data_IF_331911133146
#
_entry.id   IF_331911133146
#
_cell.length_a   1.000
_cell.length_b   1.000
_cell.length_c   1.000
_cell.angle_alpha   90.00
_cell.angle_beta   90.00
_cell.angle_gamma   90.00
#
_symmetry.space_group_name_H-M   'P 1'
#
loop_
_entity.id
_entity.type
_entity.pdbx_description
1 polymer ?
#
# COMPACT_ATOMS: atom_id res chain seq x y z
N UNK A 1 -10.52 -5.40 -32.87
CA UNK A 1 -12.06 -4.82 -32.96
C UNK A 1 -12.33 -5.15 -34.67
N UNK A 2 -12.10 -5.30 -35.86
CA UNK A 2 -12.54 -5.58 -37.22
C UNK A 2 -12.90 -6.70 -37.47
N UNK A 3 -11.96 -8.14 -36.64
CA UNK A 3 -12.09 -9.25 -37.52
C UNK A 3 -12.70 -9.92 -36.50
N UNK A 4 -13.84 -9.27 -36.06
CA UNK A 4 -15.00 -10.63 -35.04
C UNK A 4 -16.45 -10.73 -35.93
N UNK A 5 -16.40 -12.15 -35.94
CA UNK A 5 -17.40 -12.64 -36.89
C UNK A 5 -18.93 -11.80 -36.38
N UNK A 6 -18.78 -11.09 -34.96
CA UNK A 6 -20.23 -10.85 -34.07
C UNK A 6 -19.92 -9.15 -34.02
N UNK A 7 -21.04 -8.68 -33.88
CA UNK A 7 -21.01 -7.46 -33.45
C UNK A 7 -21.23 -6.97 -32.26
N UNK A 8 -20.06 -6.09 -31.78
CA UNK A 8 -19.17 -5.86 -30.45
C UNK A 8 -20.69 -4.79 -29.81
N UNK A 9 -21.51 -4.55 -29.28
CA UNK A 9 -22.52 -4.04 -28.50
C UNK A 9 -21.79 -3.20 -27.72
N UNK A 10 -21.55 -3.54 -26.94
CA UNK A 10 -20.54 -2.72 -25.21
C UNK A 10 -19.56 -2.79 -24.62
N UNK A 11 -18.54 -1.87 -24.73
CA UNK A 11 -17.21 -2.50 -23.63
C UNK A 11 -17.62 -2.23 -22.14
N UNK A 12 -17.68 -3.07 -21.20
CA UNK A 12 -17.29 -2.57 -19.73
C UNK A 12 -15.86 -2.76 -19.40
N UNK A 13 -16.02 -1.59 -18.22
CA UNK A 13 -14.54 -1.74 -17.70
C UNK A 13 -14.68 -1.10 -16.39
N UNK A 14 -13.92 -0.95 -15.48
CA UNK A 14 -13.65 -0.65 -14.07
C UNK A 14 -13.41 0.99 -14.07
N UNK A 15 -13.99 1.90 -13.25
CA UNK A 15 -13.17 3.00 -12.83
C UNK A 15 -11.88 3.03 -12.42
N UNK A 16 -10.87 4.09 -12.73
CA UNK A 16 -9.57 4.16 -12.26
C UNK A 16 -9.53 5.45 -11.54
N UNK A 17 -9.33 5.62 -10.41
CA UNK A 17 -8.55 6.49 -10.06
C UNK A 17 -7.44 7.70 -10.61
N UNK A 18 -6.34 6.85 -11.13
CA UNK A 18 -5.33 7.57 -12.03
C UNK A 18 -5.55 8.35 -12.97
N UNK A 19 -5.33 9.33 -12.84
CA UNK A 19 -5.40 10.51 -13.91
C UNK A 19 -5.42 9.99 -15.55
N UNK A 20 -4.18 9.53 -15.56
CA UNK A 20 -3.95 8.90 -16.73
C UNK A 20 -4.62 7.87 -17.09
N UNK A 21 -4.93 6.76 -16.67
CA UNK A 21 -5.50 5.81 -16.91
C UNK A 21 -7.48 6.05 -17.15
N UNK A 22 -7.72 7.39 -16.53
CA UNK A 22 -9.22 7.76 -16.29
C UNK A 22 -9.12 8.05 -17.71
N UNK A 23 -7.91 9.44 -17.67
CA UNK A 23 -7.98 10.30 -19.39
C UNK A 23 -8.07 9.08 -20.60
N UNK A 24 -7.40 8.26 -20.83
CA UNK A 24 -7.64 7.02 -21.50
C UNK A 24 -9.12 6.16 -21.64
N UNK A 25 -9.67 6.19 -20.61
CA UNK A 25 -10.46 5.29 -20.50
C UNK A 25 -11.97 6.67 -21.48
N UNK A 26 -12.23 7.70 -21.22
CA UNK A 26 -12.79 8.77 -21.78
C UNK A 26 -12.54 8.72 -23.23
N UNK A 27 -11.10 8.59 -23.68
CA UNK A 27 -10.97 9.09 -25.25
C UNK A 27 -11.52 8.02 -25.62
N UNK A 28 -11.20 6.63 -25.24
CA UNK A 28 -11.90 5.24 -25.37
C UNK A 28 -13.43 5.09 -25.86
N UNK A 29 -14.03 5.82 -24.39
CA UNK A 29 -15.69 5.83 -24.45
C UNK A 29 -16.16 6.72 -25.94
N UNK A 30 -15.22 7.77 -25.34
CA UNK A 30 -15.52 8.86 -26.96
C UNK A 30 -15.16 8.15 -28.24
N UNK A 31 -14.36 7.96 -28.67
CA UNK A 31 -14.27 6.88 -29.71
C UNK A 31 -14.77 5.72 -30.29
N UNK A 32 -15.66 4.75 -29.05
CA UNK A 32 -16.43 3.91 -28.92
C UNK A 32 -17.37 4.10 -29.32
N UNK A 33 -18.13 5.34 -28.67
CA UNK A 33 -19.18 6.24 -29.07
C UNK A 33 -19.99 6.67 -30.57
N UNK A 34 -18.64 7.26 -31.09
CA UNK A 34 -18.86 7.35 -32.59
C UNK A 34 -18.55 6.31 -33.40
N UNK A 35 -18.60 5.37 -33.07
CA UNK A 35 -18.76 3.77 -33.67
C UNK A 35 -20.08 3.11 -33.09
N UNK A 36 -21.23 3.72 -32.62
CA UNK A 36 -22.54 3.14 -32.19
C UNK A 36 -21.92 2.01 -31.15
N UNK A 37 -20.78 2.37 -30.60
CA UNK A 37 -20.37 0.87 -29.60
C UNK A 37 -20.91 1.42 -27.91
N UNK A 38 -21.72 1.29 -27.00
CA UNK A 38 -21.71 1.45 -25.74
C UNK A 38 -20.51 1.38 -25.41
N UNK A 39 -20.28 2.26 -24.31
CA UNK A 39 -18.80 2.06 -23.07
C UNK A 39 -19.71 2.49 -21.84
N UNK A 40 -19.67 1.24 -20.91
CA UNK A 40 -20.38 1.76 -19.18
C UNK A 40 -19.04 1.22 -18.96
N UNK A 41 -18.69 2.48 -17.85
CA UNK A 41 -17.94 2.55 -16.59
C UNK A 41 -18.25 1.84 -15.30
N UNK A 42 -18.09 0.97 -14.72
CA UNK A 42 -18.57 0.59 -13.34
C UNK A 42 -17.73 0.98 -12.43
N UNK A 43 -18.02 2.12 -11.69
CA UNK A 43 -17.50 2.94 -10.35
C UNK A 43 -17.34 2.36 -8.93
N UNK A 44 -18.29 1.10 -8.85
CA UNK A 44 -18.05 0.55 -7.81
C UNK A 44 -17.20 -0.96 -7.44
N UNK A 45 -16.46 -1.30 -8.62
CA UNK A 45 -15.72 -2.83 -8.62
C UNK A 45 -14.92 -3.50 -7.63
N UNK A 46 -14.21 -1.85 -6.98
CA UNK A 46 -13.25 -2.04 -6.08
C UNK A 46 -13.40 -1.54 -4.62
N UNK A 47 -14.52 -1.12 -4.47
CA UNK A 47 -15.38 -0.80 -2.90
C UNK A 47 -16.72 -1.44 -2.68
N UNK A 48 -16.93 -0.48 -1.51
CA UNK A 48 -17.89 -1.33 -0.68
C UNK A 48 -19.21 -1.10 -0.95
N UNK A 49 -18.85 0.74 -1.05
CA UNK A 49 -19.96 1.22 -1.15
C UNK A 49 -19.73 2.04 -2.22
N UNK A 50 -21.31 2.26 -3.45
CA UNK A 50 -21.25 3.36 -4.34
C UNK A 50 -20.61 4.60 -3.84
N UNK A 51 -19.44 4.91 -4.77
CA UNK A 51 -18.88 6.15 -3.96
C UNK A 51 -18.87 7.06 -4.90
N UNK A 52 -19.54 6.99 -6.63
CA UNK A 52 -20.07 8.01 -7.14
C UNK A 52 -21.49 8.20 -6.86
N UNK A 53 -22.55 7.42 -6.22
CA UNK A 53 -23.92 7.53 -5.76
C UNK A 53 -23.22 8.80 -4.44
N UNK A 54 -22.75 8.16 -3.95
CA UNK A 54 -22.84 9.50 -2.44
C UNK A 54 -21.77 10.65 -3.03
N UNK A 55 -21.06 10.77 -3.62
CA UNK A 55 -20.09 11.91 -4.15
C UNK A 55 -21.54 12.79 -4.51
N UNK A 56 -22.44 12.32 -5.67
CA UNK A 56 -23.27 13.11 -6.35
C UNK A 56 -24.67 13.72 -5.37
N UNK A 57 -24.32 12.79 -4.47
CA UNK A 57 -25.77 13.34 -3.28
C UNK A 57 -25.43 14.62 -2.89
N UNK A 58 -26.93 15.44 -2.76
CA UNK A 58 -27.23 16.72 -2.66
C UNK A 58 -26.43 17.21 -0.81
N UNK A 59 -25.91 16.11 -0.34
CA UNK A 59 -25.86 16.46 1.05
C UNK A 59 -24.53 16.34 1.41
N UNK A 60 -23.82 15.62 0.32
CA UNK A 60 -22.32 15.18 0.42
C UNK A 60 -21.41 15.98 1.10
N UNK A 61 -20.85 15.75 2.00
CA UNK A 61 -19.55 16.54 2.50
C UNK A 61 -18.41 15.76 2.51
N UNK A 62 -17.24 16.05 2.30
CA UNK A 62 -15.96 15.38 1.99
C UNK A 62 -15.69 15.04 3.68
N UNK A 63 -15.13 13.33 3.73
CA UNK A 63 -14.87 13.16 5.08
C UNK A 63 -13.60 13.68 5.72
N UNK A 64 -13.60 14.00 6.97
CA UNK A 64 -12.29 14.88 7.28
C UNK A 64 -11.46 13.59 8.72
N UNK A 65 -12.74 12.47 8.98
CA UNK A 65 -12.20 11.75 9.51
C UNK A 65 -12.84 10.15 10.12
N UNK A 66 -12.61 9.30 10.60
CA UNK A 66 -13.07 8.01 10.55
C UNK A 66 -14.00 7.76 10.99
N UNK A 67 -14.87 9.35 11.92
CA UNK A 67 -15.97 9.01 12.51
C UNK A 67 -17.19 9.48 11.71
N UNK A 68 -16.64 10.51 10.53
CA UNK A 68 -17.37 10.78 9.18
C UNK A 68 -17.45 9.90 8.03
N UNK A 69 -16.48 9.10 8.25
CA UNK A 69 -16.51 7.93 7.31
C UNK A 69 -17.56 6.77 8.01
N UNK A 70 -17.25 6.50 9.41
CA UNK A 70 -18.66 5.92 10.17
C UNK A 70 -20.21 6.25 9.86
N UNK A 71 -20.27 7.47 9.98
CA UNK A 71 -21.56 8.23 9.52
C UNK A 71 -22.03 7.89 8.13
N UNK A 72 -21.22 8.08 7.46
CA UNK A 72 -21.34 7.61 5.61
C UNK A 72 -21.38 6.16 5.09
N UNK A 73 -20.78 5.41 6.33
CA UNK A 73 -21.35 4.08 6.36
C UNK A 73 -22.82 3.17 7.09
N UNK A 74 -23.11 3.82 7.69
CA UNK A 74 -23.97 4.12 8.73
C UNK A 74 -25.63 4.98 7.64
N UNK A 75 -25.49 5.70 6.64
CA UNK A 75 -26.33 6.33 5.80
C UNK A 75 -26.51 5.47 4.51
N UNK A 76 -25.55 4.78 4.17
CA UNK A 76 -25.56 4.65 2.85
C UNK A 76 -25.67 2.63 2.90
N UNK A 77 -26.03 2.28 1.65
CA UNK A 77 -26.13 0.83 1.69
C UNK A 77 -24.60 0.01 1.65
N UNK A 78 -24.58 -0.52 2.09
CA UNK A 78 -23.06 -1.53 1.66
C UNK A 78 -23.70 -2.54 0.36
N UNK A 79 -22.82 -2.67 -0.44
CA UNK A 79 -23.06 -3.09 -1.86
C UNK A 79 -22.62 -4.51 -1.21
N UNK A 80 -23.51 -5.34 -1.69
CA UNK A 80 -23.80 -7.07 -1.37
C UNK A 80 -22.01 -7.58 -2.18
N UNK A 81 -22.21 -8.78 -1.66
CA UNK A 81 -21.31 -9.66 -2.74
C UNK A 81 -21.56 -9.83 -3.81
N UNK A 82 -21.10 -9.91 -5.18
CA UNK A 82 -21.60 -10.30 -6.40
C UNK A 82 -22.02 -11.52 -6.44
N UNK A 83 -23.41 -11.93 -6.04
CA UNK A 83 -23.71 -13.37 -6.11
C UNK A 83 -22.82 -14.13 -7.02
N UNK A 84 -22.18 -15.27 -6.27
CA UNK A 84 -21.49 -16.44 -7.40
C UNK A 84 -22.13 -16.43 -8.38
N UNK A 85 -21.75 -15.98 -9.03
CA UNK A 85 -22.13 -16.71 -10.80
C UNK A 85 -22.30 -18.40 -10.69
N UNK A 86 -23.38 -19.23 -10.50
CA UNK A 86 -23.83 -20.37 -10.41
C UNK A 86 -23.03 -21.14 -12.03
N UNK A 87 -22.20 -22.10 -11.97
CA UNK A 87 -21.93 -22.45 -12.71
C UNK A 87 -23.26 -22.69 -13.95
N UNK A 88 -23.42 -22.00 -14.90
CA UNK A 88 -24.48 -22.59 -15.99
C UNK A 88 -24.97 -20.74 -16.04
N UNK A 89 -24.56 -20.13 -15.37
CA UNK A 89 -25.60 -18.54 -15.47
C UNK A 89 -25.08 -17.92 -16.14
N UNK A 90 -23.58 -17.84 -16.86
CA UNK A 90 -22.99 -17.67 -17.99
C UNK A 90 -23.47 -17.78 -19.10
N UNK A 91 -23.88 -17.06 -20.14
CA UNK A 91 -24.01 -18.24 -21.36
C UNK A 91 -22.56 -17.98 -21.75
N UNK A 92 -22.81 -19.65 -22.45
CA UNK A 92 -21.01 -20.26 -22.39
C UNK A 92 -20.83 -19.57 -24.35
N UNK A 93 -19.78 -18.72 -24.32
CA UNK A 93 -19.78 -17.85 -25.46
C UNK A 93 -19.75 -19.30 -26.55
N UNK A 94 -20.85 -19.42 -27.55
CA UNK A 94 -21.05 -19.61 -28.90
C UNK A 94 -19.46 -19.97 -29.19
N UNK A 95 -18.78 -21.07 -28.76
CA UNK A 95 -17.23 -21.45 -29.48
C UNK A 95 -16.73 -20.09 -29.84
N UNK A 96 -15.82 -19.37 -28.77
CA UNK A 96 -15.00 -18.27 -29.07
C UNK A 96 -14.28 -19.40 -29.97
N UNK A 97 -13.76 -19.26 -31.34
CA UNK A 97 -13.00 -19.99 -32.48
C UNK A 97 -11.50 -19.87 -31.55
N UNK A 98 -11.08 -21.09 -31.36
CA UNK A 98 -10.02 -21.49 -30.75
C UNK A 98 -8.85 -20.76 -30.42
N UNK A 99 -8.41 -20.34 -28.78
CA UNK A 99 -7.51 -19.05 -28.67
C UNK A 99 -6.03 -19.11 -29.43
N UNK A 100 -5.83 -20.63 -30.55
CA UNK A 100 -5.12 -20.37 -31.33
C UNK A 100 -5.29 -19.67 -32.86
N UNK A 101 -6.57 -19.45 -32.88
CA UNK A 101 -6.55 -18.08 -34.27
C UNK A 101 -6.84 -17.01 -33.17
N UNK A 102 -7.17 -16.24 -32.30
CA UNK A 102 -6.67 -14.87 -31.77
C UNK A 102 -5.55 -14.65 -31.19
N UNK A 103 -4.76 -15.37 -31.37
CA UNK A 103 -3.35 -15.52 -30.99
C UNK A 103 -2.17 -14.89 -32.11
N UNK A 104 -2.93 -15.79 -33.07
CA UNK A 104 -1.90 -15.87 -34.29
C UNK A 104 -2.28 -14.62 -35.39
N UNK A 105 -4.00 -14.27 -35.11
CA UNK A 105 -4.32 -12.71 -35.54
C UNK A 105 -3.43 -11.54 -35.05
N UNK A 106 -3.09 -11.67 -33.41
CA UNK A 106 -2.85 -10.95 -33.07
C UNK A 106 -1.13 -10.97 -33.46
N UNK A 107 -0.14 -11.92 -33.27
CA UNK A 107 1.11 -12.50 -33.17
C UNK A 107 1.23 -11.81 -34.90
N UNK A 108 0.65 -11.72 -35.84
CA UNK A 108 0.73 -11.08 -36.87
C UNK A 108 0.16 -9.69 -37.25
N UNK A 109 0.09 -9.19 -36.63
CA UNK A 109 -0.51 -7.75 -36.50
C UNK A 109 0.79 -6.95 -36.06
N UNK A 110 1.35 -6.40 -37.03
CA UNK A 110 3.15 -5.74 -36.88
C UNK A 110 2.54 -4.58 -35.57
N UNK A 111 1.37 -4.26 -35.24
CA UNK A 111 1.05 -2.88 -34.40
C UNK A 111 0.96 -3.76 -33.03
N UNK A 112 0.77 -4.97 -32.71
CA UNK A 112 0.86 -5.34 -31.93
C UNK A 112 2.10 -6.46 -31.20
N UNK A 113 2.77 -6.79 -32.11
CA UNK A 113 4.44 -7.46 -32.37
C UNK A 113 5.24 -6.97 -31.17
N UNK A 114 4.97 -5.40 -31.01
CA UNK A 114 6.18 -5.11 -30.12
C UNK A 114 5.99 -5.12 -28.89
N UNK A 115 3.93 -5.42 -28.62
CA UNK A 115 3.81 -5.21 -27.19
C UNK A 115 3.92 -6.34 -26.77
N UNK A 116 3.73 -7.78 -27.10
CA UNK A 116 3.86 -9.77 -27.03
C UNK A 116 5.43 -9.93 -26.71
N UNK A 117 5.25 -9.77 -25.19
CA UNK A 117 6.19 -10.59 -24.36
C UNK A 117 5.85 -11.85 -24.60
N UNK A 118 7.01 -13.22 -25.06
CA UNK A 118 6.44 -14.47 -24.72
C UNK A 118 6.73 -14.69 -23.32
N UNK A 119 6.16 -16.22 -23.08
CA UNK A 119 6.39 -16.58 -21.72
C UNK A 119 7.65 -17.06 -21.41
N UNK A 120 8.68 -17.00 -22.34
CA UNK A 120 10.04 -17.41 -22.05
C UNK A 120 10.96 -16.01 -21.63
N UNK A 121 10.49 -14.83 -22.13
CA UNK A 121 11.18 -13.50 -21.91
C UNK A 121 10.45 -13.05 -20.41
N UNK A 122 9.39 -13.17 -19.78
CA UNK A 122 9.13 -12.96 -18.87
C UNK A 122 9.42 -13.89 -17.62
N UNK A 123 9.93 -14.94 -18.14
CA UNK A 123 10.49 -16.18 -17.23
C UNK A 123 11.88 -15.87 -17.06
N UNK A 124 12.19 -14.89 -18.44
CA UNK A 124 13.84 -14.86 -18.15
C UNK A 124 13.93 -13.42 -17.51
N UNK A 125 12.62 -12.40 -17.49
CA UNK A 125 12.88 -11.07 -16.36
C UNK A 125 12.39 -11.83 -15.02
N UNK A 126 11.80 -12.58 -15.01
CA UNK A 126 11.31 -13.19 -13.60
C UNK A 126 12.72 -14.10 -12.70
N UNK A 127 13.19 -14.33 -13.69
CA UNK A 127 14.69 -15.48 -13.52
C UNK A 127 15.71 -13.86 -13.20
N UNK A 128 15.80 -13.05 -13.83
CA UNK A 128 17.17 -11.82 -13.23
C UNK A 128 16.95 -11.46 -12.21
N UNK A 129 15.42 -10.40 -12.18
CA UNK A 129 14.94 -10.02 -10.66
C UNK A 129 14.87 -11.47 -9.91
N UNK A 130 14.77 -12.60 -9.71
CA UNK A 130 14.94 -13.43 -8.35
C UNK A 130 16.81 -13.68 -8.16
N UNK A 131 17.21 -13.73 -9.18
CA UNK A 131 19.10 -13.78 -9.55
C UNK A 131 19.51 -12.48 -8.44
N UNK A 132 18.91 -11.64 -8.29
CA UNK A 132 19.50 -10.19 -7.59
C UNK A 132 18.90 -10.33 -6.25
N UNK A 133 17.65 -10.36 -5.60
CA UNK A 133 17.59 -10.69 -4.50
C UNK A 133 17.31 -12.15 -3.88
N UNK A 134 18.25 -13.15 -4.24
CA UNK A 134 17.93 -14.46 -3.72
C UNK A 134 16.73 -14.92 -3.41
N UNK A 135 16.25 -15.17 -3.72
CA UNK A 135 14.61 -15.18 -3.63
C UNK A 135 13.96 -16.13 -4.73
N UNK A 136 13.65 -17.40 -4.82
CA UNK A 136 13.32 -18.47 -5.68
C UNK A 136 11.24 -18.41 -6.24
N UNK A 137 10.82 -17.77 -4.92
CA UNK A 137 9.80 -17.84 -5.29
C UNK A 137 9.11 -16.26 -4.40
N UNK A 138 7.89 -16.15 -4.65
CA UNK A 138 7.22 -14.91 -4.39
C UNK A 138 6.75 -15.71 -3.55
N UNK A 139 6.89 -14.68 -2.26
CA UNK A 139 6.33 -15.14 -1.07
C UNK A 139 4.10 -15.06 -0.62
N UNK A 140 3.89 -14.11 -1.99
CA UNK A 140 2.10 -13.91 -2.05
C UNK A 140 1.94 -14.69 -3.42
N UNK A 141 1.63 -15.90 -3.40
CA UNK A 141 1.14 -16.41 -4.67
C UNK A 141 0.13 -15.90 -5.21
N UNK A 142 -0.01 -15.58 -6.47
CA UNK A 142 -0.95 -14.94 -7.00
C UNK A 142 -2.25 -16.11 -7.66
N UNK A 143 -3.25 -15.15 -7.58
CA UNK A 143 -4.58 -16.20 -8.10
C UNK A 143 -5.59 -15.99 -7.06
N UNK A 144 -7.06 -15.85 -7.97
CA UNK A 144 -7.93 -16.16 -6.64
C UNK A 144 -8.37 -17.39 -5.98
N UNK A 145 -7.86 -18.44 -6.19
CA UNK A 145 -7.72 -19.74 -5.07
C UNK A 145 -7.14 -19.24 -4.30
N UNK A 146 -5.80 -18.77 -4.72
CA UNK A 146 -4.56 -18.30 -3.09
C UNK A 146 -5.17 -17.68 -2.38
N UNK A 147 -5.90 -16.69 -2.85
CA UNK A 147 -6.98 -15.57 -2.26
C UNK A 147 -7.95 -16.00 -0.86
N UNK A 148 -8.37 -16.77 -1.77
CA UNK A 148 -10.09 -17.48 -0.76
C UNK A 148 -9.34 -18.43 -0.18
N UNK A 149 -8.10 -18.97 0.10
CA UNK A 149 -7.42 -20.01 0.62
C UNK A 149 -6.98 -19.19 2.11
N UNK A 150 -6.18 -17.89 1.34
CA UNK A 150 -5.65 -16.83 2.81
C UNK A 150 -6.93 -16.24 3.31
N UNK A 151 -7.92 -15.79 2.61
CA UNK A 151 -9.19 -15.19 3.30
C UNK A 151 -9.51 -16.08 4.58
N UNK A 152 -9.86 -17.96 3.54
CA UNK A 152 -10.16 -18.69 5.01
C UNK A 152 -9.75 -18.75 6.09
N UNK A 153 -8.64 -19.14 5.97
CA UNK A 153 -7.21 -19.04 7.25
C UNK A 153 -6.90 -18.42 7.63
N UNK A 154 -7.42 -16.86 7.68
CA UNK A 154 -6.90 -15.75 8.37
C UNK A 154 -8.08 -14.62 8.87
N UNK A 155 -8.86 -15.44 8.09
CA UNK A 155 -10.64 -14.81 8.69
C UNK A 155 -11.38 -15.62 9.30
N UNK A 156 -11.99 -16.26 8.11
CA UNK A 156 -13.38 -17.39 8.35
C UNK A 156 -13.12 -18.51 9.07
N UNK A 157 -11.76 -18.58 9.53
CA UNK A 157 -11.27 -19.72 10.38
C UNK A 157 -10.76 -19.13 11.61
N UNK A 158 -10.48 -18.16 12.04
CA UNK A 158 -10.02 -17.49 13.32
C UNK A 158 -11.16 -15.98 13.76
N UNK A 159 -12.60 -16.30 14.01
CA UNK A 159 -12.99 -15.50 15.15
C UNK A 159 -12.32 -14.70 16.03
N UNK A 160 -11.83 -15.18 16.41
CA UNK A 160 -11.11 -14.30 17.75
C UNK A 160 -10.22 -13.82 17.36
N UNK A 161 -9.46 -13.75 16.77
CA UNK A 161 -8.46 -13.43 15.94
C UNK A 161 -9.24 -11.75 15.26
N UNK A 162 -10.46 -12.00 14.79
CA UNK A 162 -11.18 -11.14 14.07
C UNK A 162 -11.92 -10.23 14.84
N UNK A 163 -12.33 -10.83 16.18
CA UNK A 163 -13.39 -9.90 17.16
C UNK A 163 -12.02 -9.15 18.28
N UNK A 164 -11.28 -9.43 17.78
CA UNK A 164 -10.02 -9.04 19.17
C UNK A 164 -9.16 -8.32 18.47
N UNK A 165 -8.76 -7.87 17.06
CA UNK A 165 -8.32 -6.68 16.22
C UNK A 165 -7.95 -5.82 16.56
N UNK A 166 -6.94 -4.88 16.90
CA UNK A 166 -7.15 -3.95 17.80
C UNK A 166 -5.57 -3.21 17.15
N UNK A 167 -5.83 -2.32 16.23
CA UNK A 167 -4.22 -1.00 15.63
C UNK A 167 -4.59 -0.26 16.58
N UNK A 168 -3.11 0.18 17.15
CA UNK A 168 -2.16 -0.43 16.93
C UNK A 168 -1.70 -1.78 17.79
N UNK A 169 -1.92 -2.62 18.40
CA UNK A 169 -1.38 -3.12 19.25
C UNK A 169 -1.37 -4.57 18.59
N UNK A 170 -1.80 -4.54 17.27
CA UNK A 170 -0.91 -5.43 16.74
C UNK A 170 0.88 -5.44 16.03
N UNK A 171 1.44 -6.51 16.34
CA UNK A 171 2.77 -6.54 15.76
C UNK A 171 3.11 -5.69 14.67
N UNK A 172 4.30 -4.89 14.39
CA UNK A 172 4.82 -4.04 13.65
C UNK A 172 5.43 -5.00 12.81
N UNK A 173 5.96 -6.20 13.05
CA UNK A 173 7.02 -6.65 12.34
C UNK A 173 6.44 -8.09 11.83
N UNK A 174 6.80 -9.04 10.63
CA UNK A 174 6.25 -10.00 10.95
C UNK A 174 6.54 -11.11 11.60
N UNK A 175 5.71 -12.32 11.51
CA UNK A 175 6.00 -13.45 12.66
C UNK A 175 7.29 -13.88 12.80
N UNK A 176 7.23 -14.11 14.63
CA UNK A 176 8.56 -14.34 14.93
C UNK A 176 8.94 -15.48 14.52
N UNK A 177 8.71 -16.68 14.10
CA UNK A 177 9.29 -17.91 13.48
C UNK A 177 9.39 -17.80 12.43
N UNK A 178 8.52 -17.22 11.90
CA UNK A 178 8.36 -16.90 10.12
C UNK A 178 8.35 -15.40 9.80
N UNK A 179 9.68 -15.11 9.63
CA UNK A 179 9.80 -13.46 8.84
C UNK A 179 8.95 -13.20 7.84
N UNK A 180 9.00 -14.12 6.78
CA UNK A 180 8.15 -14.05 5.20
C UNK A 180 6.10 -13.71 5.79
N UNK A 181 5.84 -14.30 6.71
CA UNK A 181 4.51 -14.24 6.98
C UNK A 181 4.01 -12.58 7.93
N UNK A 182 3.11 -12.31 7.36
CA UNK A 182 2.73 -11.18 7.85
C UNK A 182 1.58 -11.41 9.07
N UNK A 183 2.32 -10.70 10.42
CA UNK A 183 1.28 -10.86 11.85
C UNK A 183 0.19 -10.54 11.32
N UNK A 184 -0.11 -9.58 10.29
CA UNK A 184 -1.52 -9.51 10.14
C UNK A 184 -2.34 -10.29 9.04
N UNK A 185 -3.80 -9.93 8.47
CA UNK A 185 -3.76 -10.96 7.18
C UNK A 185 -3.29 -10.75 6.15
N UNK A 186 -2.52 -10.04 5.42
CA UNK A 186 -1.65 -10.42 4.28
C UNK A 186 -2.37 -9.98 3.00
N UNK A 187 -4.18 -9.81 3.43
CA UNK A 187 -5.01 -9.56 2.53
C UNK A 187 -4.78 -8.24 1.32
N UNK A 188 -3.93 -7.61 1.44
CA UNK A 188 -3.92 -6.59 0.69
C UNK A 188 -3.34 -6.94 -0.67
N UNK A 189 -2.43 -7.61 -1.23
CA UNK A 189 -2.23 -7.83 -2.13
C UNK A 189 -2.92 -8.40 -3.51
N UNK A 190 -4.11 -9.54 -2.89
CA UNK A 190 -5.01 -9.53 -3.49
C UNK A 190 -6.34 -8.94 -3.65
N UNK A 191 -5.97 -7.78 -2.53
CA UNK A 191 -7.86 -7.26 -2.53
C UNK A 191 -7.04 -5.93 -3.93
N UNK A 192 -6.00 -5.70 -4.00
CA UNK A 192 -5.64 -4.56 -4.93
C UNK A 192 -5.33 -4.65 -6.11
N UNK A 193 -5.02 -6.41 -6.43
CA UNK A 193 -4.86 -7.13 -8.27
C UNK A 193 -6.14 -7.82 -8.01
N UNK A 194 -7.27 -7.69 -7.63
CA UNK A 194 -8.95 -7.97 -7.55
C UNK A 194 -8.48 -8.94 -7.60
N UNK A 195 -7.89 -10.10 -7.03
CA UNK A 195 -8.01 -11.34 -7.05
C UNK A 195 -9.30 -11.79 -5.85
N UNK A 196 -9.15 -10.88 -5.10
CA UNK A 196 -10.25 -11.14 -3.41
C UNK A 196 -11.00 -9.58 -4.02
N UNK A 197 -12.59 -10.16 -3.92
CA UNK A 197 -13.33 -9.07 -3.36
C UNK A 197 -13.78 -7.99 -2.39
N UNK A 198 -12.80 -7.18 -2.11
CA UNK A 198 -13.34 -6.07 -0.79
C UNK A 198 -14.41 -6.48 0.38
N UNK A 199 -15.17 -6.43 -0.72
CA UNK A 199 -17.06 -6.98 0.21
C UNK A 199 -17.04 -8.33 0.71
N UNK A 200 -16.51 -9.39 -0.31
CA UNK A 200 -16.56 -10.35 0.79
C UNK A 200 -15.51 -10.78 1.77
N UNK A 201 -14.16 -9.94 1.71
CA UNK A 201 -13.39 -9.20 3.25
C UNK A 201 -14.43 -8.95 4.00
N UNK A 202 -15.08 -7.93 3.92
CA UNK A 202 -16.02 -7.20 4.58
C UNK A 202 -17.12 -8.11 4.97
N UNK A 203 -17.55 -9.10 4.46
CA UNK A 203 -19.00 -9.95 5.15
C UNK A 203 -18.33 -10.90 5.76
N UNK A 204 -17.11 -11.57 5.49
CA UNK A 204 -16.40 -12.61 6.51
C UNK A 204 -16.16 -11.78 7.97
N UNK A 205 -15.62 -10.81 7.81
CA UNK A 205 -15.84 -9.88 9.18
C UNK A 205 -16.66 -9.36 9.98
N UNK A 206 -17.95 -9.52 8.77
CA UNK A 206 -18.96 -8.91 9.86
C UNK A 206 -20.18 -10.13 10.54
N UNK A 207 -19.71 -11.50 9.67
CA UNK A 207 -19.98 -12.74 10.56
C UNK A 207 -19.90 -13.09 12.06
N UNK A 208 -18.49 -12.78 11.89
CA UNK A 208 -17.63 -12.40 13.83
C UNK A 208 -18.41 -11.66 14.12
N UNK A 209 -18.59 -10.23 14.08
CA UNK A 209 -19.53 -9.52 14.86
C UNK A 209 -20.81 -9.64 14.96
N UNK A 210 -21.11 -10.37 14.35
CA UNK A 210 -22.91 -10.38 15.17
C UNK A 210 -22.74 -11.67 16.14
N UNK A 211 -21.69 -12.36 16.00
CA UNK A 211 -21.53 -13.59 16.62
C UNK A 211 -20.92 -13.52 18.16
N UNK A 212 -19.95 -12.45 18.26
CA UNK A 212 -18.46 -11.98 19.15
C UNK A 212 -18.86 -10.86 19.59
N UNK A 213 -18.55 -10.40 21.16
CA UNK A 213 -17.99 -9.21 20.89
C UNK A 213 -16.62 -8.77 20.31
N UNK A 214 -16.80 -8.07 19.92
CA UNK A 214 -15.61 -7.34 18.78
C UNK A 214 -14.68 -5.70 19.30
N UNK A 215 -13.71 -5.66 18.70
CA UNK A 215 -13.46 -3.74 18.44
C UNK A 215 -14.03 -3.21 17.49
N UNK A 216 -14.24 -2.12 17.89
CA UNK A 216 -14.87 -0.93 17.19
C UNK A 216 -14.33 -0.54 16.04
N UNK A 217 -14.83 0.23 15.28
CA UNK A 217 -13.95 1.38 14.36
C UNK A 217 -13.33 2.31 15.21
N UNK A 218 -11.43 2.99 15.12
CA UNK A 218 -10.94 2.48 13.56
C UNK A 218 -10.52 1.66 13.95
N UNK A 219 -9.92 1.04 15.16
CA UNK A 219 -8.96 -0.09 15.48
C UNK A 219 -9.80 -1.43 14.80
N UNK A 220 -10.59 -1.80 14.72
CA UNK A 220 -11.00 -2.90 13.78
C UNK A 220 -10.31 -2.95 12.63
N UNK A 221 -11.18 -4.42 12.35
CA UNK A 221 -10.61 -4.70 10.64
C UNK A 221 -11.80 -3.79 9.75
N UNK A 222 -12.97 -3.79 10.43
CA UNK A 222 -14.00 -2.99 9.46
C UNK A 222 -13.33 -1.42 9.53
N UNK A 223 -12.74 -1.25 10.63
CA UNK A 223 -12.38 0.38 10.52
C UNK A 223 -11.18 0.47 9.81
N UNK A 224 -10.57 -0.36 9.40
CA UNK A 224 -9.40 -0.61 8.01
C UNK A 224 -10.00 -0.40 7.11
N UNK A 225 -11.13 -1.48 6.68
CA UNK A 225 -11.61 -0.80 5.34
C UNK A 225 -12.04 0.39 5.14
N UNK A 226 -12.81 0.75 6.20
CA UNK A 226 -13.43 2.04 6.37
C UNK A 226 -12.57 3.49 5.97
N UNK A 227 -11.15 3.03 6.32
CA UNK A 227 -9.46 3.86 5.63
C UNK A 227 -9.46 3.65 4.22
N UNK A 228 -9.84 2.93 4.24
CA UNK A 228 -9.38 2.62 2.55
C UNK A 228 -10.59 3.44 1.66
N UNK A 229 -11.51 2.65 2.24
CA UNK A 229 -12.91 3.70 1.54
C UNK A 229 -12.85 4.64 1.40
N UNK A 230 -12.47 5.48 2.27
CA UNK A 230 -12.44 6.67 2.42
C UNK A 230 -11.27 7.11 1.59
N UNK A 231 -10.11 6.82 1.03
CA UNK A 231 -9.28 7.45 0.47
C UNK A 231 -9.55 6.85 -0.86
N UNK A 232 -10.44 5.52 -1.92
CA UNK A 232 -10.71 6.15 -2.09
C UNK A 232 -12.31 6.76 -2.90
N UNK A 233 -12.97 7.15 -1.94
CA UNK A 233 -14.02 8.62 -2.12
C UNK A 233 -13.64 9.88 -2.17
N UNK A 234 -12.28 10.05 -1.39
CA UNK A 234 -11.11 11.60 -1.68
C UNK A 234 -10.76 11.44 -2.74
N UNK A 235 -9.92 10.63 -3.06
CA UNK A 235 -9.20 10.37 -4.81
C UNK A 235 -10.07 10.80 -5.85
N UNK A 236 -11.68 10.35 -5.58
CA UNK A 236 -12.40 11.21 -7.06
C UNK A 236 -12.68 12.13 -6.09
N UNK A 237 -13.13 12.79 -5.06
CA UNK A 237 -13.90 14.07 -4.99
C UNK A 237 -12.86 15.01 -5.33
N UNK A 238 -11.62 14.74 -4.57
CA UNK A 238 -10.29 15.96 -4.87
C UNK A 238 -9.52 15.59 -5.72
N UNK A 239 -9.65 17.32 -6.70
CA UNK A 239 -8.68 17.03 -7.24
C UNK A 239 -7.05 17.34 -7.18
N UNK A 240 -6.02 16.76 -7.66
CA UNK A 240 -5.02 17.15 -7.80
C UNK A 240 -4.31 15.77 -6.22
N UNK A 241 -5.30 14.70 -5.77
CA UNK A 241 -5.32 13.88 -5.20
C UNK A 241 -3.61 13.54 -5.01
N UNK A 242 -3.01 13.59 -6.08
CA UNK A 242 -1.57 13.09 -5.85
C UNK A 242 -0.58 13.96 -5.30
N UNK A 243 -0.98 15.45 -4.98
CA UNK A 243 -0.16 17.06 -4.69
C UNK A 243 -0.55 17.70 -3.42
N UNK A 244 -0.01 18.01 -2.67
CA UNK A 244 0.25 18.58 -1.65
C UNK A 244 0.20 20.37 -1.76
N UNK A 245 0.79 20.49 -3.25
CA UNK A 245 0.62 21.95 -3.47
C UNK A 245 -0.04 22.58 -4.22
N UNK A 246 -1.08 21.90 -4.61
CA UNK A 246 -2.02 22.56 -5.64
C UNK A 246 -3.48 21.99 -5.22
N UNK A 247 -3.40 21.07 -4.29
CA UNK A 247 -4.66 20.63 -3.68
C UNK A 247 -5.35 21.57 -2.39
N UNK A 248 -6.12 22.00 -2.29
CA UNK A 248 -6.80 22.91 -1.30
C UNK A 248 -7.31 22.68 0.23
N UNK A 249 -7.30 21.40 0.21
CA UNK A 249 -7.56 20.38 0.93
C UNK A 249 -6.01 20.39 1.69
N UNK A 250 -5.19 20.17 1.22
CA UNK A 250 -3.74 19.69 1.86
C UNK A 250 -2.92 21.37 2.47
N UNK A 251 -1.98 21.08 3.53
CA UNK A 251 -1.00 22.00 4.20
C UNK A 251 0.37 21.99 3.02
N UNK A 252 0.54 22.94 2.47
CA UNK A 252 1.68 23.19 1.06
C UNK A 252 3.08 23.56 1.99
N UNK A 253 4.01 21.82 2.57
CA UNK A 253 4.89 22.01 3.08
C UNK A 253 6.12 22.76 2.30
N UNK A 254 7.30 23.10 3.18
CA UNK A 254 8.12 23.72 2.38
C UNK A 254 9.13 22.45 2.55
N UNK A 255 9.00 21.43 1.45
CA UNK A 255 10.25 20.21 1.86
C UNK A 255 11.46 20.86 1.33
N UNK A 256 12.79 19.76 2.18
CA UNK A 256 14.53 20.23 1.70
C UNK A 256 14.22 20.05 0.23
N UNK A 257 15.35 20.68 -0.35
CA UNK A 257 16.06 19.79 -1.14
C UNK A 257 16.21 18.27 -1.86
N UNK A 258 16.05 17.86 -2.80
CA UNK A 258 16.45 16.59 -3.24
C UNK A 258 17.91 16.40 -3.49
N UNK A 259 17.61 15.01 -2.36
CA UNK A 259 18.84 14.77 -1.63
C UNK A 259 18.86 13.13 -2.45
N UNK A 260 19.65 12.85 -3.12
CA UNK A 260 19.76 11.98 -4.06
C UNK A 260 20.71 10.45 -3.24
N UNK A 261 21.92 10.88 -2.44
CA UNK A 261 22.46 9.84 -1.58
C UNK A 261 21.74 9.56 -0.14
N UNK A 262 20.61 10.38 0.35
CA UNK A 262 19.68 9.77 1.65
C UNK A 262 18.66 9.23 0.65
N UNK A 263 18.12 9.91 -0.29
CA UNK A 263 17.32 8.85 -0.56
C UNK A 263 17.35 6.93 -1.57
N UNK A 264 18.51 7.49 -1.71
CA UNK A 264 19.16 5.77 -2.40
C UNK A 264 19.08 5.33 -0.82
N UNK A 265 19.96 5.63 -0.10
CA UNK A 265 20.45 5.11 1.26
C UNK A 265 19.24 4.76 2.12
N UNK A 266 18.02 5.37 1.74
CA UNK A 266 16.39 4.87 2.74
C UNK A 266 15.97 3.84 1.70
N UNK A 267 16.37 4.01 -0.06
CA UNK A 267 15.44 3.02 -0.95
C UNK A 267 16.10 1.20 -0.95
N UNK A 268 17.30 1.28 -0.63
CA UNK A 268 18.21 0.47 -0.15
C UNK A 268 18.41 0.09 0.93
N UNK A 269 17.68 0.57 1.94
CA UNK A 269 17.85 0.18 3.48
C UNK A 269 19.49 -0.11 3.94
N UNK A 270 19.88 1.35 3.84
CA UNK A 270 21.15 1.30 3.96
C UNK A 270 21.47 2.86 5.00
N UNK A 271 20.19 2.94 5.68
CA UNK A 271 20.04 4.30 6.23
C UNK A 271 21.30 4.51 7.59
N UNK A 272 21.92 3.28 8.24
CA UNK A 272 22.40 3.10 9.60
C UNK A 272 21.31 3.01 10.62
N UNK A 273 19.73 2.52 10.45
CA UNK A 273 18.86 2.65 11.47
C UNK A 273 18.11 1.37 11.18
N UNK A 274 18.51 0.17 12.06
CA UNK A 274 18.23 -1.09 11.54
C UNK A 274 16.55 -1.62 11.14
N UNK A 275 16.01 -0.77 11.57
CA UNK A 275 14.68 -0.91 11.75
C UNK A 275 13.90 -0.53 10.81
N UNK A 276 14.42 0.35 9.88
CA UNK A 276 13.95 1.16 8.66
C UNK A 276 14.15 0.46 7.76
N UNK A 277 16.07 0.44 7.90
CA UNK A 277 16.85 -0.65 6.90
C UNK A 277 15.62 -2.00 6.46
N UNK A 278 15.77 -2.89 7.79
CA UNK A 278 15.09 -4.54 7.87
C UNK A 278 13.47 -3.61 6.72
N UNK A 279 13.13 -2.94 7.14
CA UNK A 279 12.04 -2.87 6.42
C UNK A 279 12.17 -2.45 4.89
N UNK A 280 13.03 -1.75 4.62
CA UNK A 280 12.88 -1.32 2.83
C UNK A 280 13.54 -2.55 2.45
N UNK A 281 14.84 -3.11 3.28
CA UNK A 281 14.95 -4.87 2.29
C UNK A 281 13.78 -5.75 2.20
N UNK A 282 13.09 -5.74 3.40
CA UNK A 282 11.67 -6.81 2.95
C UNK A 282 10.77 -6.29 1.87
N UNK A 283 10.52 -4.92 1.93
CA UNK A 283 9.71 -4.24 0.40
C UNK A 283 10.45 -4.61 -0.57
N UNK A 284 12.05 -4.45 -0.56
CA UNK A 284 12.80 -4.77 -1.56
C UNK A 284 12.63 -6.51 -2.39
N UNK A 285 13.09 -6.94 -1.09
CA UNK A 285 13.02 -8.42 -1.32
C UNK A 285 11.66 -9.38 -1.89
N UNK A 286 10.49 -8.58 -1.15
CA UNK A 286 9.00 -9.76 -1.44
C UNK A 286 7.88 -8.52 -1.84
N UNK A 287 8.41 -7.19 -2.13
CA UNK A 287 7.40 -6.11 -2.84
C UNK A 287 6.29 -5.85 -1.27
N UNK A 288 6.16 -5.78 -0.21
CA UNK A 288 5.56 -5.99 0.75
C UNK A 288 6.18 -5.44 1.88
N UNK A 289 4.87 -4.86 3.06
CA UNK A 289 5.48 -4.45 4.26
C UNK A 289 4.87 -4.33 5.06
N UNK A 290 4.92 -4.54 5.95
CA UNK A 290 3.61 -4.25 7.35
C UNK A 290 2.99 -3.07 7.48
N UNK A 291 2.05 -2.61 7.85
CA UNK A 291 1.24 -1.24 7.60
C UNK A 291 1.80 0.06 8.45
N UNK A 292 2.52 -0.79 9.78
CA UNK A 292 3.33 0.10 11.03
C UNK A 292 4.68 0.08 10.13
N UNK A 293 5.28 -0.57 9.73
CA UNK A 293 6.61 -0.72 9.19
C UNK A 293 6.69 0.93 7.79
N UNK A 294 5.09 0.63 7.29
CA UNK A 294 5.41 1.76 6.09
C UNK A 294 5.46 3.15 6.59
N UNK A 295 4.53 3.44 7.84
CA UNK A 295 4.50 4.54 8.98
C UNK A 295 5.72 4.94 9.29
N UNK A 296 6.46 4.04 9.82
CA UNK A 296 8.15 4.54 10.25
C UNK A 296 9.32 4.97 9.36
N UNK A 297 8.88 4.43 7.89
CA UNK A 297 10.14 4.37 7.10
C UNK A 297 9.44 5.70 6.21
N UNK A 298 8.09 5.86 6.49
CA UNK A 298 7.61 7.31 5.68
C UNK A 298 8.17 8.31 6.37
N UNK A 299 7.83 7.85 7.48
CA UNK A 299 7.57 9.45 8.22
C UNK A 299 8.96 9.49 8.58
N UNK A 300 9.97 8.58 8.68
CA UNK A 300 12.03 8.71 8.86
C UNK A 300 12.16 9.45 7.42
N UNK A 301 11.49 9.43 6.09
CA UNK A 301 11.93 10.23 4.23
C UNK A 301 11.69 11.22 4.96
N UNK A 302 10.16 11.45 5.77
CA UNK A 302 9.42 12.94 4.99
C UNK A 302 10.08 13.83 6.77
N UNK A 303 9.25 14.00 7.36
CA UNK A 303 9.03 14.92 8.82
C UNK A 303 9.72 14.53 9.89
N UNK A 304 10.39 13.07 10.14
CA UNK A 304 11.13 12.33 10.96
C UNK A 304 12.40 12.71 11.27
N UNK A 305 12.95 12.52 9.77
CA UNK A 305 14.43 12.48 9.92
C UNK A 305 14.97 13.21 8.99
N UNK A 306 14.76 12.81 7.47
CA UNK A 306 15.34 13.32 6.31
C UNK A 306 14.86 14.53 5.27
N UNK A 307 13.69 15.20 5.87
CA UNK A 307 12.98 15.87 5.67
C UNK A 307 12.94 16.01 3.72
N UNK A 308 12.86 14.91 3.08
CA UNK A 308 12.51 14.97 1.76
C UNK A 308 11.19 15.11 1.71
N UNK A 309 10.67 15.42 -0.01
CA UNK A 309 9.61 15.34 -0.36
C UNK A 309 8.87 14.01 -0.34
N UNK A 310 7.54 13.52 0.25
CA UNK A 310 7.12 12.43 0.53
C UNK A 310 6.38 11.67 -1.02
N UNK A 311 6.59 12.43 -2.16
CA UNK A 311 6.28 11.94 -3.58
C UNK A 311 7.61 11.35 -3.79
N UNK A 312 8.79 11.39 -3.34
CA UNK A 312 10.19 10.68 -4.03
C UNK A 312 9.57 9.39 -3.09
N UNK A 313 9.25 8.95 -1.72
CA UNK A 313 8.99 7.76 -1.05
C UNK A 313 7.41 7.26 -1.90
N UNK A 314 6.87 7.91 -2.08
CA UNK A 314 5.18 7.44 -2.76
C UNK A 314 5.76 6.80 -3.72
N UNK A 315 6.34 7.24 -5.33
CA UNK A 315 6.95 6.50 -6.36
C UNK A 315 7.87 5.59 -6.14
N UNK A 316 8.57 5.31 -5.07
CA UNK A 316 9.34 3.69 -4.70
C UNK A 316 8.27 2.96 -4.21
N UNK A 317 6.82 3.30 -3.25
CA UNK A 317 6.57 2.38 -3.26
C UNK A 317 5.29 1.89 -4.11
N UNK A 318 5.41 3.21 -5.03
CA UNK A 318 4.38 2.57 -6.43
C UNK A 318 4.57 1.21 -7.08
N UNK A 319 6.18 1.45 -7.43
CA UNK A 319 7.46 0.22 -8.35
C UNK A 319 7.69 -0.81 -7.45
N UNK A 320 7.90 -0.55 -5.89
CA UNK A 320 8.12 -1.77 -5.28
C UNK A 320 7.14 -2.39 -4.63
N UNK A 321 5.51 -2.17 -4.15
CA UNK A 321 4.43 -2.86 -3.88
C UNK A 321 3.56 -3.25 -4.37
N UNK A 322 3.72 -4.82 -4.11
CA UNK A 322 2.90 -5.75 -5.03
C UNK A 322 1.69 -5.44 -4.97
N UNK A 323 0.94 -4.76 -3.47
CA UNK A 323 -0.53 -4.00 -3.21
C UNK A 323 -0.73 -2.47 -3.49
N UNK A 324 0.41 -1.89 -4.40
CA UNK A 324 0.43 -0.90 -5.17
C UNK A 324 -0.96 -0.36 -5.81
N UNK A 325 -1.64 0.75 -5.04
CA UNK A 325 -2.70 1.46 -5.49
C UNK A 325 -2.77 2.54 -5.24
N UNK A 326 -3.18 3.45 -6.18
CA UNK A 326 -2.77 5.00 -6.77
C UNK A 326 -3.24 5.70 -5.73
N UNK A 327 -4.72 5.46 -5.12
CA UNK A 327 -5.48 6.15 -4.44
C UNK A 327 -4.92 6.01 -2.82
N UNK A 328 -4.79 4.58 -2.91
CA UNK A 328 -3.89 4.57 -1.35
C UNK A 328 -3.07 4.34 -0.91
N UNK A 329 -2.18 4.78 -1.72
CA UNK A 329 -0.75 5.22 -1.97
C UNK A 329 -0.50 6.58 -1.56
N UNK A 330 -1.18 7.25 -2.96
CA UNK A 330 -1.01 8.92 -2.12
C UNK A 330 -1.81 9.11 -0.97
N UNK A 331 -2.75 8.68 -0.91
CA UNK A 331 -3.52 9.38 0.94
C UNK A 331 -2.84 9.09 2.05
N UNK A 332 -2.16 7.15 1.70
CA UNK A 332 -1.62 7.11 3.31
C UNK A 332 -0.16 8.20 2.80
N UNK A 333 0.66 8.53 2.14
CA UNK A 333 1.71 9.68 2.22
C UNK A 333 0.79 10.64 2.38
N UNK A 334 -0.05 11.76 1.85
CA UNK A 334 -0.95 12.46 2.34
C UNK A 334 -0.96 12.67 3.81
N UNK A 335 -1.47 11.54 4.73
CA UNK A 335 -1.80 11.05 6.07
C UNK A 335 -0.60 11.01 6.55
N UNK A 336 1.29 10.28 6.34
CA UNK A 336 1.86 10.11 7.26
C UNK A 336 2.96 11.37 6.77
N UNK A 337 2.81 12.23 5.79
CA UNK A 337 3.73 13.25 5.44
C UNK A 337 3.28 14.03 6.51
N UNK A 338 1.93 14.14 7.21
CA UNK A 338 0.86 15.57 7.96
C UNK A 338 0.57 16.37 7.30
N UNK A 339 0.11 16.16 6.09
CA UNK A 339 0.04 17.69 5.18
C UNK A 339 -1.67 17.32 4.62
N UNK A 340 -2.41 16.25 4.85
CA UNK A 340 -3.91 16.10 4.78
C UNK A 340 -4.33 16.53 5.83
N UNK A 341 -5.84 17.19 5.93
CA UNK A 341 -6.51 17.32 6.94
C UNK A 341 -6.86 16.11 7.72
N UNK A 342 -7.02 15.15 7.46
CA UNK A 342 -7.01 13.58 8.19
C UNK A 342 -5.84 13.32 8.78
N UNK A 343 -4.65 13.89 8.60
CA UNK A 343 -3.27 13.28 8.84
C UNK A 343 -3.19 13.69 10.75
N UNK A 344 -2.24 12.58 10.72
CA UNK A 344 -1.79 12.38 12.33
C UNK A 344 -0.97 13.63 12.42
N UNK A 345 -1.50 14.01 14.09
CA UNK A 345 -0.37 15.39 14.43
C UNK A 345 0.81 15.33 13.61
N UNK A 346 1.29 16.61 13.51
CA UNK A 346 2.69 16.64 12.60
C UNK A 346 3.99 16.72 13.94
N UNK A 347 3.71 16.60 15.21
CA UNK A 347 4.71 16.39 16.14
C UNK A 347 4.64 14.85 16.62
N UNK A 348 3.79 14.17 16.43
CA UNK A 348 3.97 12.41 16.01
C UNK A 348 4.98 11.80 15.77
N UNK A 349 5.96 11.90 15.94
CA UNK A 349 7.38 11.30 15.21
C UNK A 349 7.51 10.15 15.43
N UNK A 350 7.40 8.61 14.62
CA UNK A 350 7.97 7.34 15.33
C UNK A 350 9.07 7.20 15.61
N UNK A 351 9.78 6.89 16.43
CA UNK A 351 11.21 6.70 16.90
C UNK A 351 12.12 5.28 15.83
N UNK A 352 12.63 6.27 14.90
CA UNK A 352 13.48 4.54 14.29
C UNK A 352 14.27 3.42 15.06
N UNK A 353 14.54 3.48 16.04
CA UNK A 353 15.44 3.05 17.23
C UNK A 353 14.39 2.89 17.92
N UNK A 354 13.40 1.97 17.77
CA UNK A 354 12.33 0.89 18.59
C UNK A 354 12.86 0.62 19.77
N UNK A 355 12.30 0.43 21.00
CA UNK A 355 12.22 0.08 22.22
C UNK A 355 10.76 -0.14 22.84
N UNK A 356 11.26 -1.41 24.16
CA UNK A 356 9.88 -2.19 24.60
C UNK A 356 8.22 -1.30 24.55
N UNK A 357 8.75 0.75 24.60
CA UNK A 357 7.88 1.51 24.89
C UNK A 357 7.30 2.20 23.45
N UNK A 358 7.83 1.38 22.57
CA UNK A 358 7.82 2.06 21.03
C UNK A 358 6.55 1.86 20.77
N UNK A 359 5.85 3.22 20.69
CA UNK A 359 4.15 3.09 19.79
C UNK A 359 3.80 2.06 18.26
N UNK A 360 5.12 1.76 17.76
CA UNK A 360 5.45 0.61 16.85
C UNK A 360 5.12 -0.75 17.45
N UNK A 361 5.15 -0.96 18.64
CA UNK A 361 4.80 -2.77 18.98
C UNK A 361 5.94 -3.44 18.16
N UNK A 362 7.07 -2.95 18.15
CA UNK A 362 8.24 -4.26 17.59
C UNK A 362 8.70 -5.08 18.45
N UNK A 363 8.96 -6.10 18.10
CA UNK A 363 9.60 -6.91 18.78
C UNK A 363 10.93 -7.02 19.28
N UNK A 364 11.19 -6.66 20.59
CA UNK A 364 12.74 -5.98 20.69
C UNK A 364 13.73 -6.94 21.72
N UNK A 365 13.13 -8.02 22.21
CA UNK A 365 14.25 -8.82 22.84
C UNK A 365 14.94 -9.24 22.03
N UNK A 366 14.30 -10.27 21.15
CA UNK A 366 14.97 -11.32 20.25
C UNK A 366 15.76 -10.75 18.90
N UNK A 367 14.68 -9.37 18.19
CA UNK A 367 15.16 -8.29 17.04
C UNK A 367 15.29 -9.77 16.11
N UNK A 368 13.96 -10.30 15.85
CA UNK A 368 14.02 -11.61 14.92
C UNK A 368 14.25 -11.01 13.35
N UNK A 369 13.21 -9.84 13.22
CA UNK A 369 12.80 -9.43 12.12
C UNK A 369 14.23 -8.92 11.50
N UNK A 370 14.60 -7.92 12.12
CA UNK A 370 16.12 -7.40 11.83
C UNK A 370 17.23 -8.07 11.70
N UNK A 371 16.97 -9.60 12.84
CA UNK A 371 18.44 -10.34 12.20
C UNK A 371 18.14 -11.19 11.20
N UNK A 372 17.10 -11.53 10.34
CA UNK A 372 16.44 -12.00 9.25
C UNK A 372 16.91 -11.05 8.23
N UNK A 373 16.73 -9.48 8.47
CA UNK A 373 16.45 -8.80 6.53
C UNK A 373 17.99 -8.35 7.23
N UNK A 374 18.84 -8.25 7.66
CA UNK A 374 20.21 -7.53 7.88
C UNK A 374 20.89 -8.59 8.68
N UNK A 375 21.44 -9.78 7.64
CA UNK A 375 22.17 -10.97 8.42
C UNK A 375 23.56 -10.35 8.59
N UNK A 376 24.16 -8.96 8.29
CA UNK A 376 25.36 -8.68 8.81
C UNK A 376 25.06 -8.27 10.57
N UNK A 377 23.70 -7.96 10.59
CA UNK A 377 23.56 -7.78 12.05
C UNK A 377 22.94 -8.94 13.01
N UNK A 378 23.29 -10.31 12.65
CA UNK A 378 22.42 -11.66 13.09
C UNK A 378 22.98 -11.96 13.80
N UNK A 379 24.03 -12.01 14.71
CA UNK A 379 24.95 -12.18 15.69
C UNK A 379 24.97 -11.19 16.36
N UNK A 380 24.57 -9.54 16.29
CA UNK A 380 24.63 -8.20 17.53
C UNK A 380 24.13 -8.75 18.66
N UNK A 381 24.50 -8.43 19.90
CA UNK A 381 23.74 -8.70 20.94
C UNK A 381 22.19 -7.66 20.71
N UNK A 382 20.93 -8.64 21.42
CA UNK A 382 19.71 -7.32 21.47
C UNK A 382 19.95 -6.08 21.96
N UNK A 383 20.78 -5.58 22.77
CA UNK A 383 20.57 -4.49 23.63
C UNK A 383 21.47 -3.40 22.37
N UNK A 384 21.84 -3.64 21.55
CA UNK A 384 22.57 -2.40 20.63
C UNK A 384 22.28 -2.78 19.33
N UNK A 385 21.27 -4.11 19.32
CA UNK A 385 21.01 -4.25 17.69
C UNK A 385 20.51 -2.85 16.76
N UNK A 386 19.62 -2.33 17.36
CA UNK A 386 18.64 -0.95 16.98
C UNK A 386 19.63 0.16 17.01
N UNK A 387 20.51 0.73 17.61
CA UNK A 387 21.45 1.47 17.34
C UNK A 387 23.24 0.71 17.64
N UNK A 388 23.26 -0.37 16.53
CA UNK A 388 24.82 -0.70 16.35
C UNK A 388 26.06 0.00 16.43
N UNK A 389 26.19 1.11 16.05
CA UNK A 389 27.10 1.94 16.34
C UNK A 389 27.83 2.40 17.77
N UNK A 390 26.46 2.01 18.66
CA UNK A 390 26.74 2.83 20.25
C UNK A 390 27.24 1.35 20.73
N UNK A 391 27.45 0.32 20.02
CA UNK A 391 28.61 -0.72 20.58
C UNK A 391 29.99 -0.44 20.68
N UNK A 392 30.31 -1.35 21.78
CA UNK A 392 31.68 -1.06 22.08
C UNK A 392 32.45 -1.90 20.96
N UNK A 393 33.95 -1.32 20.46
CA UNK A 393 34.59 -1.90 19.09
C UNK A 393 34.74 -3.69 19.67
N UNK A 394 35.17 -4.06 20.60
CA UNK A 394 35.32 -5.67 21.42
C UNK A 394 33.99 -6.07 20.57
N UNK A 395 32.73 -5.44 21.25
CA UNK A 395 30.92 -6.16 21.08
C UNK A 395 30.78 -5.90 19.58
N UNK A 396 31.64 -5.22 18.28
CA UNK A 396 31.19 -5.40 17.22
C UNK A 396 32.26 -6.35 16.61
N UNK A 397 33.30 -6.19 17.09
CA UNK A 397 34.44 -7.83 16.26
C UNK A 397 33.84 -9.20 16.91
N UNK A 398 33.27 -9.30 18.13
CA UNK A 398 32.89 -10.59 18.86
C UNK A 398 31.77 -10.77 17.98
N UNK A 399 30.94 -9.87 17.59
CA UNK A 399 29.53 -10.40 16.45
C UNK A 399 29.97 -10.22 14.62
N UNK A 400 31.15 -9.98 14.32
CA UNK A 400 31.86 -10.33 12.84
C UNK A 400 31.01 -9.08 12.26
N UNK A 401 31.08 -8.15 12.64
CA UNK A 401 30.38 -6.82 12.07
C UNK A 401 30.61 -5.41 13.00
N UNK A 402 31.41 -4.95 11.88
CA UNK A 402 32.38 -3.39 12.27
C UNK A 402 31.30 -2.38 11.66
N UNK A 403 30.86 -1.65 12.54
CA UNK A 403 30.18 -0.58 11.67
C UNK A 403 30.73 0.35 11.47
N UNK A 404 30.55 0.76 10.03
CA UNK A 404 31.08 1.76 8.84
C UNK A 404 31.97 0.60 7.74
N UNK A 405 32.28 -0.46 8.19
CA UNK A 405 33.12 -1.27 7.52
C UNK A 405 32.04 -2.37 6.51
N UNK A 406 31.15 -3.12 7.60
CA UNK A 406 30.35 -4.33 6.77
C UNK A 406 28.40 -3.63 7.18
N UNK A 407 28.28 -2.78 8.24
CA UNK A 407 27.15 -2.01 7.98
C UNK A 407 27.10 -0.95 7.98
N UNK A 408 26.27 0.30 7.90
CA UNK A 408 26.73 1.52 7.77
C UNK A 408 26.62 2.46 9.24
N UNK A 409 27.25 3.67 9.12
CA UNK A 409 27.14 4.09 10.58
C UNK A 409 25.35 5.31 10.19
N UNK A 410 24.27 5.45 10.96
CA UNK A 410 23.34 6.49 10.97
C UNK A 410 23.39 8.01 10.10
N UNK A 411 23.40 7.69 8.91
CA UNK A 411 23.48 8.61 8.06
C UNK A 411 22.91 10.15 8.28
N UNK A 412 21.90 10.40 9.76
CA UNK A 412 21.49 11.33 10.42
C UNK A 412 21.63 11.15 12.09
N UNK A 413 21.97 12.09 12.65
CA UNK A 413 21.83 12.48 14.25
C UNK A 413 20.06 12.73 14.12
N UNK A 414 19.47 11.33 14.67
CA UNK A 414 17.95 11.15 15.04
C UNK A 414 17.49 12.06 15.69
N UNK A 415 18.30 12.68 16.67
CA UNK A 415 17.57 13.64 17.99
C UNK A 415 17.68 15.08 17.72
N UNK A 416 19.03 15.76 16.41
CA UNK A 416 19.03 16.65 16.47
C UNK A 416 18.20 17.06 15.19
N UNK A 417 17.90 15.89 13.78
CA UNK A 417 17.36 16.01 12.96
C UNK A 417 15.73 16.19 13.27
N UNK A 418 14.75 15.13 14.22
CA UNK A 418 13.53 15.50 14.55
C UNK A 418 13.26 16.56 15.41
N UNK A 419 14.33 17.83 16.33
CA UNK A 419 14.20 18.89 16.79
C UNK A 419 13.87 20.38 15.53
N UNK A 420 15.11 19.64 14.83
CA UNK A 420 15.25 20.67 13.31
C UNK A 420 14.12 20.73 12.90
N UNK A 421 12.98 19.40 12.07
CA UNK A 421 12.05 19.16 11.18
C UNK A 421 10.96 19.68 12.37
N UNK A 422 10.71 19.48 13.32
CA UNK A 422 9.71 20.01 14.08
C UNK A 422 9.51 21.94 14.32
N UNK A 423 10.69 22.27 13.90
CA UNK A 423 10.80 23.52 13.94
C UNK A 423 10.16 23.94 12.28
N UNK A 424 11.55 23.06 11.42
CA UNK A 424 10.78 23.36 10.21
C UNK A 424 9.15 23.39 9.78
N UNK A 425 8.57 22.72 10.08
CA UNK A 425 7.32 22.03 9.62
C UNK A 425 6.37 23.39 10.45
N UNK A 426 6.78 23.63 11.74
CA UNK A 426 6.12 25.07 12.86
C UNK A 426 6.38 26.30 11.80
N UNK A 427 7.59 26.36 11.15
CA UNK A 427 7.53 27.56 10.38
C UNK A 427 6.22 27.52 9.21
N UNK A 428 6.54 26.47 8.54
CA UNK A 428 5.79 26.65 7.58
C UNK A 428 4.34 26.49 7.57
N UNK A 429 3.65 25.94 8.43
CA UNK A 429 2.47 26.14 9.14
C UNK A 429 2.24 27.69 9.45
N UNK A 430 3.28 28.24 10.30
CA UNK A 430 2.87 29.94 10.15
C UNK A 430 2.71 30.73 9.61
N UNK A 431 3.96 30.70 8.33
CA UNK A 431 3.85 30.90 6.61
C UNK A 431 2.65 31.14 6.33
N UNK A 432 1.82 29.83 6.09
CA UNK A 432 0.44 29.43 5.53
C UNK A 432 -0.77 30.36 6.46
N UNK A 433 -0.44 30.70 7.63
CA UNK A 433 -1.24 31.21 8.45
C UNK A 433 -0.92 32.69 8.35
N UNK A 434 -0.15 33.20 8.07
CA UNK A 434 0.41 34.78 8.06
C UNK A 434 -0.30 35.14 6.45
N UNK A 435 -0.15 34.07 5.35
CA UNK A 435 -0.49 34.65 3.65
C UNK A 435 -1.98 34.35 3.62
N UNK A 436 -3.07 33.40 4.95
CA UNK A 436 -4.48 33.59 4.59
C UNK A 436 -5.02 34.86 5.43
N UNK A 437 -4.19 35.73 5.90
CA UNK A 437 -4.62 36.68 6.74
C UNK A 437 -4.51 38.09 5.73
#
# INVERSE_FOLDING_TARGET
MEKSEGEIKSLLSDYCSEPNNREEMEIIGRNLHQKGINCKIFSAVNTILDIEEIIESKNFKSPKSTRDMEKIFEDNHILGPYGSLLEGDLPCPNKLHTESLLLDSISKNDYFSEYLVSMNEIKEYNYRLRLDIGFDKSYFLGGESEALKRLKMKISERPDYVSNFRKPKTASTNEIENPMEPSTTGLSPYISNGCLSVRLVWNECAKVRDELEHSKPPESLHGQLMFREMFYLLSRYIENWDDDQNNSNCIPIEWGDFDEEKLTSWELGKTGFPYIDAMMRQLDATGWMHHLGRHAVSCFLTRGQLWQNWKYGRDVFEKKLVDSDWALNNGNWLWLAGVAPFSMPYYRIYNPCPDQKSSLNVETNEASFVRYWIPELSSFPSKYIFEPHLAPLDVQKSSNCIIGEDYPFPIVDRKETRKENLIKFKLSLEKINHSKL
#
